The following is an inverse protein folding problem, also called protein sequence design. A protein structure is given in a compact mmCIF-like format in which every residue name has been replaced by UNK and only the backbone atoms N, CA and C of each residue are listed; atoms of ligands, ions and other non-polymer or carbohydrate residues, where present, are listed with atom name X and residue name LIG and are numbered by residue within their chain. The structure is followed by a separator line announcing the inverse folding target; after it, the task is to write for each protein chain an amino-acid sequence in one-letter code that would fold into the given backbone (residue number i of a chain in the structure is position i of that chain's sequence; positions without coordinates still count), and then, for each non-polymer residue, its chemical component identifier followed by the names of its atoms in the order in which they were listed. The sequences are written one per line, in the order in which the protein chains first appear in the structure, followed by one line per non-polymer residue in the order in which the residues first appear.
data_IF_804972803861
#
_entry.id   IF_804972803861
#
_cell.length_a   1.000
_cell.length_b   1.000
_cell.length_c   1.000
_cell.angle_alpha   90.00
_cell.angle_beta   90.00
_cell.angle_gamma   90.00
#
_symmetry.space_group_name_H-M   'P 1'
#
loop_
_entity.id
_entity.type
_entity.pdbx_description
1 polymer ?
#
# COMPACT_ATOMS: atom_id res chain seq x y z
N UNK A 1 25.27 -17.32 11.13
CA UNK A 1 24.47 -17.87 10.49
C UNK A 1 23.31 -16.89 9.99
N UNK A 2 22.82 -17.15 8.87
CA UNK A 2 22.11 -16.51 8.26
C UNK A 2 20.27 -16.19 9.20
N UNK A 3 20.23 -17.35 9.64
CA UNK A 3 19.08 -17.57 10.78
C UNK A 3 19.57 -15.75 12.20
N UNK A 4 20.23 -16.23 12.48
CA UNK A 4 20.70 -15.20 13.60
C UNK A 4 21.10 -13.93 12.88
N UNK A 5 21.38 -13.76 11.44
CA UNK A 5 21.03 -11.82 11.14
C UNK A 5 20.00 -11.71 10.62
N UNK A 6 18.62 -12.51 10.52
CA UNK A 6 17.38 -12.22 10.22
C UNK A 6 16.56 -12.01 11.89
N UNK A 7 16.92 -12.77 12.91
CA UNK A 7 16.67 -12.48 13.91
C UNK A 7 16.85 -10.95 14.80
N UNK A 8 18.22 -11.23 14.71
CA UNK A 8 18.58 -9.55 14.88
C UNK A 8 18.07 -8.28 13.85
N UNK A 9 18.00 -8.40 12.81
CA UNK A 9 16.70 -7.78 11.60
C UNK A 9 15.32 -7.40 12.89
N UNK A 10 14.62 -8.60 12.64
CA UNK A 10 13.59 -8.69 12.93
C UNK A 10 13.55 -7.82 14.36
N UNK A 11 14.38 -8.26 15.30
CA UNK A 11 14.50 -7.86 16.87
C UNK A 11 14.81 -6.47 16.75
N UNK A 12 15.38 -5.93 15.87
CA UNK A 12 16.08 -4.36 15.44
C UNK A 12 14.15 -3.84 15.33
N UNK A 13 13.86 -4.16 14.12
CA UNK A 13 12.34 -3.84 14.19
C UNK A 13 11.29 -4.03 14.81
N UNK A 14 10.96 -5.26 15.56
CA UNK A 14 10.49 -5.22 17.01
C UNK A 14 10.74 -3.83 18.00
N UNK A 15 12.26 -3.57 18.20
CA UNK A 15 12.78 -2.36 18.89
C UNK A 15 12.38 -0.98 18.96
N UNK A 16 11.79 -1.08 17.12
CA UNK A 16 11.29 0.23 16.27
C UNK A 16 9.83 0.31 16.38
N UNK A 17 9.62 -0.76 16.33
CA UNK A 17 8.13 -0.62 16.60
C UNK A 17 7.45 -0.16 17.71
N UNK A 18 8.14 -0.89 18.80
CA UNK A 18 7.63 -0.55 20.14
C UNK A 18 8.39 0.76 20.89
N UNK A 19 9.41 1.21 20.31
CA UNK A 19 9.50 2.78 20.17
C UNK A 19 8.56 3.59 19.85
N UNK A 20 8.24 3.76 19.13
CA UNK A 20 7.00 4.09 18.37
C UNK A 20 5.53 4.11 18.94
N UNK A 21 5.39 2.71 19.41
CA UNK A 21 4.43 2.79 20.39
C UNK A 21 4.07 3.28 21.50
N UNK A 22 5.27 3.66 22.31
CA UNK A 22 5.44 3.93 23.25
C UNK A 22 5.54 5.41 23.27
N UNK A 23 5.97 6.10 22.02
CA UNK A 23 5.80 7.17 21.59
C UNK A 23 4.10 8.11 21.34
N UNK A 24 3.62 6.96 20.60
CA UNK A 24 2.12 6.91 20.29
C UNK A 24 1.31 7.11 21.73
N UNK A 25 1.65 6.08 22.70
CA UNK A 25 0.99 6.24 24.40
C UNK A 25 1.01 7.78 25.05
N UNK A 26 2.51 8.14 24.77
CA UNK A 26 2.85 9.26 25.51
C UNK A 26 1.94 10.49 24.91
N UNK A 27 1.72 10.69 23.68
CA UNK A 27 0.71 11.74 22.79
C UNK A 27 -0.56 11.27 23.23
N UNK A 28 -1.16 9.43 23.61
CA UNK A 28 -2.34 9.88 23.36
C UNK A 28 -2.52 10.37 25.30
N UNK A 29 -1.51 10.12 25.86
CA UNK A 29 -1.96 10.21 27.49
C UNK A 29 -2.06 11.98 27.67
N UNK A 30 -1.07 12.42 26.66
CA UNK A 30 -0.78 14.33 26.73
C UNK A 30 -2.03 14.90 25.79
N UNK A 31 -2.78 14.04 25.04
CA UNK A 31 -3.84 14.15 24.50
C UNK A 31 -5.15 14.45 25.74
N UNK A 32 -5.27 13.36 26.50
CA UNK A 32 -6.10 13.02 27.14
C UNK A 32 -5.75 13.75 28.57
N UNK A 33 -5.04 14.59 29.22
CA UNK A 33 -4.60 15.75 29.61
C UNK A 33 -4.87 17.00 28.96
N UNK A 34 -4.90 17.06 28.14
CA UNK A 34 -5.54 18.02 27.40
C UNK A 34 -6.87 18.15 26.88
N UNK A 35 -7.52 16.93 26.72
CA UNK A 35 -9.05 17.12 26.64
C UNK A 35 -9.63 17.39 28.13
N UNK A 36 -8.95 16.89 29.50
CA UNK A 36 -9.25 16.63 30.95
C UNK A 36 -9.35 18.46 31.24
N UNK A 37 -8.09 19.00 30.61
CA UNK A 37 -7.73 20.43 30.98
C UNK A 37 -9.20 21.08 30.33
N UNK A 38 -9.25 20.93 28.61
CA UNK A 38 -10.35 21.74 28.19
C UNK A 38 -11.59 21.95 28.91
N UNK A 39 -12.15 20.31 29.56
CA UNK A 39 -13.22 20.35 29.77
C UNK A 39 -13.45 21.15 31.06
N UNK A 40 -12.14 21.27 32.09
CA UNK A 40 -12.33 21.97 33.14
C UNK A 40 -12.41 23.28 33.04
N UNK A 41 -11.68 24.11 32.14
CA UNK A 41 -11.66 25.38 31.38
C UNK A 41 -13.18 25.62 30.81
N UNK A 42 -14.03 24.82 30.58
CA UNK A 42 -15.21 25.47 29.77
C UNK A 42 -16.42 24.87 30.82
N UNK A 43 -16.14 24.27 31.84
CA UNK A 43 -16.78 24.41 33.12
C UNK A 43 -16.53 25.29 33.51
N UNK A 44 -15.65 26.00 33.99
CA UNK A 44 -15.29 27.24 34.80
C UNK A 44 -15.90 28.75 34.29
N UNK A 45 -16.12 28.40 32.70
CA UNK A 45 -16.35 29.54 31.90
C UNK A 45 -17.48 29.58 31.61
N UNK A 46 -18.37 28.77 31.57
CA UNK A 46 -20.01 28.58 31.71
C UNK A 46 -20.39 28.53 32.97
N UNK A 47 -19.83 28.51 34.24
CA UNK A 47 -20.33 29.02 35.68
C UNK A 47 -20.35 30.37 35.78
N UNK A 48 -19.11 30.70 35.30
CA UNK A 48 -18.84 32.34 35.29
C UNK A 48 -19.75 32.85 34.34
N UNK A 49 -19.45 32.65 33.62
CA UNK A 49 -20.84 33.38 32.75
C UNK A 49 -22.44 33.14 33.19
N UNK A 50 -22.50 31.88 34.01
CA UNK A 50 -24.14 31.85 34.59
C UNK A 50 -24.17 33.12 35.67
N UNK A 51 -22.70 33.24 36.36
CA UNK A 51 -22.91 33.76 37.81
C UNK A 51 -23.39 35.33 37.44
N UNK A 52 -22.43 35.88 36.25
CA UNK A 52 -22.46 37.34 35.61
C UNK A 52 -23.61 38.21 34.86
N UNK A 53 -24.16 36.65 34.43
CA UNK A 53 -25.74 36.79 34.04
C UNK A 53 -26.85 37.21 35.50
N UNK A 54 -26.45 36.21 35.88
CA UNK A 54 -27.22 35.95 37.23
C UNK A 54 -26.94 37.62 37.87
N UNK A 55 -25.75 38.05 38.37
CA UNK A 55 -25.40 39.69 38.88
C UNK A 55 -26.07 40.51 38.54
N UNK A 56 -25.80 40.47 36.70
CA UNK A 56 -26.39 41.33 35.84
C UNK A 56 -28.33 41.42 35.67
N UNK A 57 -28.88 40.24 35.53
CA UNK A 57 -30.19 40.06 35.98
C UNK A 57 -30.47 41.11 37.48
N UNK A 58 -30.37 40.77 38.24
CA UNK A 58 -30.23 41.38 39.96
C UNK A 58 -29.77 42.55 40.05
N UNK A 59 -29.01 43.53 39.68
CA UNK A 59 -28.74 44.96 39.04
C UNK A 59 -29.31 45.34 38.67
N UNK A 60 -29.84 44.69 37.62
CA UNK A 60 -31.13 45.37 36.52
C UNK A 60 -32.15 45.58 37.50
N UNK A 61 -32.67 44.23 38.09
CA UNK A 61 -34.08 44.55 38.99
C UNK A 61 -34.15 45.42 39.74
N UNK A 62 -32.57 45.39 40.87
CA UNK A 62 -33.04 46.19 41.93
C UNK A 62 -32.61 47.82 41.58
N UNK A 63 -32.04 48.06 40.31
CA UNK A 63 -32.21 49.26 40.07
C UNK A 63 -33.82 49.55 39.33
N UNK A 64 -34.46 48.90 38.96
CA UNK A 64 -35.75 48.97 37.91
C UNK A 64 -36.92 49.56 38.88
N UNK A 65 -36.22 48.30 40.25
CA UNK A 65 -37.26 48.33 41.78
C UNK A 65 -37.32 49.76 42.16
N UNK A 66 -36.10 50.03 42.68
CA UNK A 66 -35.79 51.33 43.32
C UNK A 66 -36.15 52.50 42.47
N UNK A 67 -36.74 52.59 41.37
CA UNK A 67 -36.53 53.69 40.57
C UNK A 67 -37.73 53.55 39.92
N UNK A 68 -39.33 53.78 40.01
CA UNK A 68 -40.50 54.19 40.07
C UNK A 68 -40.50 55.39 38.84
N UNK A 69 -40.84 54.61 37.55
CA UNK A 69 -40.87 55.96 36.56
C UNK A 69 -39.71 56.32 36.19
N UNK A 70 -39.09 56.13 35.48
CA UNK A 70 -38.27 56.79 33.74
C UNK A 70 -38.19 56.19 33.07
N UNK A 71 -39.05 56.50 31.38
CA UNK A 71 -38.76 55.06 30.83
C UNK A 71 -37.83 55.68 29.96
N UNK A 72 -36.80 56.47 30.54
CA UNK A 72 -35.31 57.09 29.40
C UNK A 72 -34.53 56.04 30.10
N UNK A 73 -34.57 54.88 30.89
CA UNK A 73 -33.78 53.82 31.10
C UNK A 73 -33.22 52.94 30.14
N UNK A 74 -34.32 52.68 29.44
CA UNK A 74 -34.30 51.68 28.69
C UNK A 74 -33.26 51.76 27.14
N UNK A 75 -33.30 53.37 27.11
CA UNK A 75 -33.03 53.33 25.50
C UNK A 75 -31.30 53.62 25.31
N UNK A 76 -30.63 53.57 26.42
CA UNK A 76 -29.17 54.08 26.01
C UNK A 76 -28.60 52.17 26.12
N UNK A 77 -29.53 51.40 26.48
CA UNK A 77 -28.43 49.71 26.59
C UNK A 77 -28.03 49.48 25.31
N UNK A 78 -28.47 50.29 24.10
CA UNK A 78 -28.11 49.94 22.84
C UNK A 78 -27.51 50.79 22.09
N UNK A 79 -26.56 51.34 22.92
CA UNK A 79 -25.89 53.08 21.51
C UNK A 79 -24.22 52.98 21.78
N UNK A 80 -23.99 52.16 20.79
CA UNK A 80 -22.65 52.61 20.68
C UNK A 80 -22.49 53.79 20.35
N UNK A 81 -21.51 54.56 21.10
CA UNK A 81 -21.81 56.18 20.90
C UNK A 81 -22.63 57.40 21.06
N UNK A 82 -22.79 57.83 22.02
CA UNK A 82 -23.13 59.35 22.12
C UNK A 82 -22.76 60.24 23.46
N UNK A 83 -21.69 60.74 23.28
CA UNK A 83 -21.32 62.04 23.88
C UNK A 83 -22.75 63.02 24.17
N UNK A 84 -22.77 62.91 25.99
CA UNK A 84 -22.87 64.15 26.02
C UNK A 84 -23.51 64.57 27.78
N UNK A 85 -22.97 65.27 28.59
CA UNK A 85 -23.50 65.79 29.83
C UNK A 85 -23.74 65.21 31.00
N UNK A 86 -23.42 65.95 32.06
CA UNK A 86 -23.43 65.55 33.84
C UNK A 86 -25.22 65.85 33.81
N UNK A 87 -25.61 64.68 34.12
CA UNK A 87 -26.73 64.22 35.18
C UNK A 87 -26.49 62.74 35.73
N UNK A 88 -26.68 63.08 36.99
CA UNK A 88 -26.46 61.59 37.84
C UNK A 88 -25.31 61.01 37.25
N UNK A 89 -24.32 61.09 38.60
CA UNK A 89 -22.66 60.33 38.72
C UNK A 89 -23.38 59.06 38.66
N UNK A 90 -24.18 58.54 39.62
CA UNK A 90 -24.96 57.20 39.96
C UNK A 90 -25.40 56.49 38.60
N UNK A 91 -26.08 57.09 37.73
CA UNK A 91 -26.55 56.80 36.30
C UNK A 91 -25.66 56.48 35.04
N UNK A 92 -24.56 57.56 35.33
CA UNK A 92 -23.30 57.03 34.38
C UNK A 92 -22.59 55.82 34.93
N UNK A 93 -22.47 55.89 35.84
CA UNK A 93 -21.61 54.62 36.62
C UNK A 93 -22.40 53.90 36.59
N UNK A 94 -23.76 53.67 36.36
CA UNK A 94 -24.58 52.15 36.31
C UNK A 94 -24.38 51.70 35.05
N UNK A 95 -24.67 52.87 34.11
CA UNK A 95 -24.49 52.54 32.37
C UNK A 95 -23.35 51.76 32.22
N UNK A 96 -22.29 52.20 32.38
CA UNK A 96 -20.46 51.79 32.35
C UNK A 96 -20.57 50.47 33.13
N UNK A 97 -20.86 50.36 34.13
CA UNK A 97 -20.58 49.02 34.82
C UNK A 97 -21.48 48.07 34.16
N UNK A 98 -22.69 47.89 33.75
CA UNK A 98 -23.43 47.25 32.83
C UNK A 98 -22.85 47.17 31.27
N UNK A 99 -22.29 48.07 30.77
CA UNK A 99 -21.85 48.12 28.99
C UNK A 99 -20.85 47.04 29.74
N UNK A 100 -19.32 47.26 31.00
CA UNK A 100 -18.55 46.52 31.13
C UNK A 100 -18.88 44.91 31.52
N UNK A 101 -19.98 44.51 32.27
CA UNK A 101 -20.77 43.09 32.18
C UNK A 101 -20.88 42.37 31.10
N UNK A 102 -22.18 43.34 30.41
CA UNK A 102 -21.85 42.63 28.48
C UNK A 102 -20.78 42.16 28.00
N UNK A 103 -19.91 43.36 27.56
CA UNK A 103 -18.26 43.22 27.21
C UNK A 103 -17.63 41.73 27.82
N UNK A 104 -17.73 41.68 29.29
CA UNK A 104 -17.10 40.45 29.68
C UNK A 104 -17.81 39.12 29.36
N UNK A 105 -18.80 39.22 29.50
CA UNK A 105 -20.00 38.11 29.11
C UNK A 105 -19.48 37.82 27.20
N UNK A 106 -19.60 38.96 26.77
CA UNK A 106 -19.42 38.24 25.30
C UNK A 106 -17.96 37.94 24.85
N UNK A 107 -16.76 38.44 25.29
CA UNK A 107 -15.54 37.94 25.53
C UNK A 107 -15.57 36.40 25.49
N UNK A 108 -15.84 35.95 26.83
CA UNK A 108 -16.27 34.68 27.66
C UNK A 108 -16.71 34.03 27.37
N UNK A 109 -17.82 34.22 26.10
CA UNK A 109 -18.96 33.23 25.03
C UNK A 109 -17.83 32.82 24.14
N UNK A 110 -17.10 33.72 23.56
CA UNK A 110 -16.04 33.77 22.15
C UNK A 110 -14.83 32.82 22.44
N UNK A 111 -14.14 32.81 24.02
CA UNK A 111 -13.70 32.30 23.99
C UNK A 111 -13.98 30.86 24.75
N UNK A 112 -15.15 30.40 24.92
CA UNK A 112 -16.02 29.16 25.42
C UNK A 112 -16.11 28.64 24.20
N UNK A 113 -16.50 29.39 22.68
CA UNK A 113 -16.44 28.41 21.72
C UNK A 113 -15.29 28.25 20.99
N UNK A 114 -14.40 28.43 21.28
CA UNK A 114 -13.06 28.62 20.55
C UNK A 114 -13.07 27.17 21.84
N UNK A 115 -13.08 26.78 22.90
CA UNK A 115 -12.40 25.90 23.46
C UNK A 115 -13.44 24.46 23.37
N UNK A 116 -14.60 25.39 22.95
CA UNK A 116 -15.11 23.87 22.44
C UNK A 116 -15.15 23.41 20.96
N UNK A 117 -14.39 24.06 20.16
CA UNK A 117 -13.91 23.70 19.17
C UNK A 117 -12.72 23.20 19.12
N UNK A 118 -11.98 23.48 19.94
CA UNK A 118 -10.51 22.69 20.04
C UNK A 118 -10.94 21.22 20.80
N UNK A 119 -11.86 21.44 21.72
CA UNK A 119 -12.52 20.26 22.46
C UNK A 119 -12.36 19.00 21.05
N UNK A 120 -13.19 19.63 20.06
CA UNK A 120 -13.77 18.86 18.87
C UNK A 120 -12.35 18.07 18.18
N UNK A 121 -11.72 19.03 18.07
CA UNK A 121 -10.51 18.54 17.05
C UNK A 121 -9.48 17.97 17.89
N UNK A 122 -9.39 18.42 18.96
CA UNK A 122 -8.84 17.34 20.20
C UNK A 122 -9.16 15.77 20.01
N UNK A 123 -10.41 15.46 20.46
CA UNK A 123 -11.28 14.19 20.09
C UNK A 123 -10.90 14.18 18.93
N UNK A 124 -10.81 14.07 17.71
CA UNK A 124 -10.55 13.69 16.14
C UNK A 124 -9.16 13.36 16.34
N UNK A 125 -7.84 13.52 16.48
CA UNK A 125 -6.72 13.40 16.74
C UNK A 125 -6.41 11.95 18.11
N UNK A 126 -7.05 12.53 18.71
CA UNK A 126 -6.76 11.04 19.88
C UNK A 126 -7.59 9.85 19.36
N UNK A 127 -8.70 10.07 18.77
CA UNK A 127 -9.35 8.82 17.65
C UNK A 127 -8.29 8.72 16.18
N UNK A 128 -7.83 9.35 15.85
CA UNK A 128 -6.60 8.86 14.88
C UNK A 128 -5.65 8.39 15.79
N UNK A 129 -5.18 8.65 16.49
CA UNK A 129 -4.00 8.13 17.58
C UNK A 129 -4.36 6.90 17.79
N UNK A 130 -5.46 6.79 18.24
CA UNK A 130 -5.97 5.55 18.47
C UNK A 130 -5.97 4.45 17.37
N UNK A 131 -6.39 4.47 16.49
CA UNK A 131 -6.29 3.83 15.05
C UNK A 131 -4.81 3.50 14.60
N UNK A 132 -3.99 4.55 14.74
CA UNK A 132 -2.56 4.08 14.37
C UNK A 132 -1.73 3.23 15.24
N UNK A 133 -2.17 3.52 17.17
CA UNK A 133 -2.04 2.89 18.13
C UNK A 133 -2.45 0.84 17.55
N UNK A 134 -3.43 1.02 17.36
CA UNK A 134 -4.13 -0.52 17.11
C UNK A 134 -3.73 -0.99 15.54
N UNK A 135 -3.18 -0.38 14.75
CA UNK A 135 -2.35 -0.71 13.47
C UNK A 135 -0.99 -1.14 13.77
N UNK A 136 -0.77 -0.39 14.96
CA UNK A 136 0.99 -0.99 14.87
C UNK A 136 0.97 -1.79 16.06
N UNK A 137 0.41 -1.76 16.85
CA UNK A 137 0.17 -3.04 17.41
C UNK A 137 -0.40 -4.30 17.20
N UNK A 138 -1.21 -4.42 15.56
CA UNK A 138 -1.53 -5.84 15.25
C UNK A 138 -0.17 -5.96 13.85
N UNK A 139 0.08 -5.25 14.22
CA UNK A 139 2.13 -5.16 12.87
C UNK A 139 3.38 -5.66 14.18
N UNK A 140 3.16 -5.36 14.92
CA UNK A 140 4.13 -5.83 16.24
C UNK A 140 3.14 -7.39 16.59
N UNK A 141 2.55 -7.81 16.69
CA UNK A 141 1.96 -9.19 16.61
C UNK A 141 2.10 -9.78 16.06
N UNK A 142 1.92 -9.65 14.76
CA UNK A 142 2.32 -10.56 13.23
C UNK A 142 4.08 -10.73 13.33
N UNK A 143 4.68 -9.55 13.68
CA UNK A 143 5.89 -9.34 14.00
C UNK A 143 6.49 -10.70 14.65
N UNK A 144 6.06 -10.25 15.96
CA UNK A 144 6.26 -11.61 17.13
C UNK A 144 6.17 -13.29 17.09
N UNK A 145 4.55 -13.10 15.83
CA UNK A 145 3.94 -14.13 15.59
C UNK A 145 5.26 -15.12 14.29
N UNK A 146 5.56 -14.18 13.75
CA UNK A 146 6.67 -14.58 13.18
C UNK A 146 8.02 -15.15 13.26
N UNK A 147 8.13 -13.51 14.76
CA UNK A 147 10.07 -14.39 15.29
C UNK A 147 9.90 -15.47 15.98
N UNK A 148 8.48 -15.78 16.65
CA UNK A 148 8.58 -16.56 17.66
C UNK A 148 8.03 -18.31 16.60
N UNK A 149 7.72 -18.15 15.58
CA UNK A 149 7.77 -19.60 14.62
C UNK A 149 9.14 -19.49 14.31
N UNK A 150 10.09 -18.21 13.77
CA UNK A 150 11.63 -18.27 13.78
C UNK A 150 12.23 -19.29 14.67
N UNK A 151 11.80 -18.70 15.84
CA UNK A 151 12.72 -19.14 16.86
C UNK A 151 12.44 -21.09 17.13
N UNK A 152 11.12 -21.61 17.21
CA UNK A 152 10.51 -22.36 16.70
C UNK A 152 11.16 -23.27 16.23
N UNK A 153 11.01 -23.03 14.60
CA UNK A 153 11.90 -23.52 13.95
C UNK A 153 13.87 -23.80 13.93
N UNK A 154 14.01 -22.54 14.83
CA UNK A 154 15.58 -22.99 15.23
C UNK A 154 15.75 -23.91 16.04
N UNK A 155 15.28 -24.04 16.97
CA UNK A 155 15.69 -25.20 18.13
C UNK A 155 15.74 -26.72 17.74
N UNK A 156 14.63 -26.64 17.35
CA UNK A 156 14.58 -28.33 17.00
C UNK A 156 14.25 -29.24 15.38
N UNK A 157 14.86 -27.88 14.18
CA UNK A 157 15.43 -28.27 13.09
C UNK A 157 16.35 -27.23 12.44
N UNK A 158 17.00 -26.36 13.16
CA UNK A 158 18.30 -25.78 12.83
C UNK A 158 19.33 -27.04 12.02
N UNK A 159 19.60 -28.38 12.60
CA UNK A 159 20.92 -29.49 12.17
C UNK A 159 20.06 -29.95 11.13
N UNK A 160 19.03 -30.10 10.73
CA UNK A 160 18.02 -30.51 9.38
C UNK A 160 17.66 -30.15 8.52
N UNK A 161 17.42 -28.98 8.88
CA UNK A 161 16.61 -27.96 8.03
C UNK A 161 17.76 -27.10 7.15
N UNK A 162 19.40 -26.92 8.07
CA UNK A 162 20.40 -26.58 7.51
C UNK A 162 21.28 -27.39 6.90
N UNK A 163 21.22 -28.36 6.50
CA UNK A 163 21.48 -29.74 5.84
C UNK A 163 20.34 -29.88 4.68
N UNK A 164 18.79 -29.17 4.32
CA UNK A 164 18.26 -29.67 4.08
C UNK A 164 17.92 -28.11 2.93
N UNK A 165 19.05 -26.79 3.63
CA UNK A 165 18.84 -25.19 2.60
C UNK A 165 20.10 -25.40 2.36
N UNK A 166 21.23 -25.93 2.94
CA UNK A 166 22.44 -26.30 2.03
C UNK A 166 21.74 -26.89 0.99
N UNK A 167 21.26 -28.43 1.03
CA UNK A 167 20.91 -29.00 0.34
C UNK A 167 19.56 -28.28 -1.03
N UNK A 168 18.79 -27.82 -0.84
CA UNK A 168 17.98 -27.06 -1.28
C UNK A 168 18.24 -25.89 -2.27
N UNK A 169 19.32 -24.93 -1.47
CA UNK A 169 19.91 -24.05 -1.92
C UNK A 169 21.37 -24.41 -3.00
N UNK A 170 22.08 -25.15 -2.59
CA UNK A 170 22.76 -26.31 -3.62
C UNK A 170 22.10 -26.73 -4.68
N UNK A 171 20.79 -27.37 -4.13
CA UNK A 171 20.28 -27.75 -5.18
C UNK A 171 19.53 -26.54 -6.17
N UNK A 172 19.37 -25.39 -5.58
CA UNK A 172 18.79 -24.24 -6.43
C UNK A 172 19.90 -24.37 -7.44
N UNK A 173 20.87 -24.12 -6.85
CA UNK A 173 22.20 -23.61 -7.92
C UNK A 173 22.62 -25.32 -8.97
N UNK A 174 22.28 -25.86 -8.04
CA UNK A 174 22.61 -27.68 -9.11
C UNK A 174 21.37 -27.44 -9.61
N UNK A 175 19.73 -26.87 -9.72
CA UNK A 175 18.38 -27.54 -10.30
C UNK A 175 17.94 -26.36 -10.72
N UNK A 176 18.46 -25.38 -10.91
CA UNK A 176 17.73 -24.66 -11.55
C UNK A 176 19.34 -23.37 -12.37
N UNK A 177 20.37 -23.90 -12.07
CA UNK A 177 21.39 -23.82 -13.22
C UNK A 177 21.80 -22.13 -13.63
N UNK A 178 22.10 -21.18 -12.81
CA UNK A 178 22.41 -19.80 -13.03
C UNK A 178 21.63 -19.26 -14.81
N UNK A 179 20.69 -18.95 -14.81
CA UNK A 179 20.68 -18.57 -15.75
C UNK A 179 21.28 -17.71 -16.62
N UNK A 180 22.61 -17.43 -15.69
CA UNK A 180 23.47 -16.69 -16.81
C UNK A 180 24.11 -17.20 -17.11
N UNK A 181 23.85 -18.58 -17.34
CA UNK A 181 24.75 -19.33 -17.84
C UNK A 181 24.17 -19.65 -19.28
N UNK A 182 23.60 -19.04 -19.13
CA UNK A 182 23.39 -19.20 -20.92
C UNK A 182 23.81 -18.38 -21.80
N UNK A 183 25.21 -17.62 -22.00
CA UNK A 183 25.84 -16.69 -22.37
C UNK A 183 27.17 -17.77 -22.74
N UNK A 184 26.66 -19.23 -22.83
CA UNK A 184 27.59 -20.09 -23.77
C UNK A 184 27.27 -20.35 -24.95
N UNK A 185 27.66 -19.61 -26.17
CA UNK A 185 27.61 -19.55 -27.28
C UNK A 185 26.62 -20.41 -28.40
N UNK A 186 26.68 -21.54 -27.30
CA UNK A 186 25.96 -23.06 -28.21
C UNK A 186 24.41 -22.54 -27.95
N UNK A 187 23.64 -22.72 -27.00
CA UNK A 187 22.50 -21.87 -26.50
C UNK A 187 21.50 -21.03 -26.99
N UNK A 188 22.54 -20.15 -27.61
CA UNK A 188 21.82 -18.92 -28.63
C UNK A 188 21.73 -19.07 -30.22
N UNK A 189 22.74 -19.60 -30.43
CA UNK A 189 22.52 -20.07 -31.86
C UNK A 189 21.84 -20.97 -32.29
N UNK A 190 21.02 -22.20 -31.01
CA UNK A 190 19.60 -22.92 -31.49
C UNK A 190 18.45 -21.81 -31.56
N UNK A 191 18.41 -20.65 -30.89
CA UNK A 191 17.06 -20.08 -30.84
C UNK A 191 16.60 -19.56 -32.48
N UNK A 192 15.59 -20.58 -32.61
CA UNK A 192 14.95 -20.13 -34.10
C UNK A 192 14.03 -18.81 -33.95
N UNK A 193 13.88 -17.85 -34.57
CA UNK A 193 13.04 -17.22 -35.07
C UNK A 193 11.79 -17.26 -35.93
N UNK A 194 10.83 -17.13 -35.65
CA UNK A 194 9.76 -17.60 -36.60
C UNK A 194 9.67 -16.46 -37.94
N UNK A 195 9.41 -17.29 -38.99
CA UNK A 195 9.38 -16.77 -40.23
C UNK A 195 9.06 -14.79 -40.05
N UNK A 196 8.84 -13.98 -40.85
CA UNK A 196 8.02 -12.35 -40.74
C UNK A 196 6.91 -12.59 -40.50
N UNK A 197 6.47 -13.30 -41.56
CA UNK A 197 5.05 -13.42 -41.49
C UNK A 197 4.02 -13.46 -39.72
N UNK A 198 4.76 -14.14 -39.04
CA UNK A 198 4.26 -14.71 -37.57
C UNK A 198 4.19 -14.04 -36.57
N UNK A 199 4.99 -12.67 -36.58
CA UNK A 199 5.75 -11.81 -36.04
C UNK A 199 4.67 -10.48 -35.66
N UNK A 200 4.49 -10.86 -34.52
CA UNK A 200 4.05 -9.78 -33.75
C UNK A 200 4.66 -8.56 -33.49
N UNK A 201 4.26 -6.98 -33.26
CA UNK A 201 5.02 -5.79 -32.77
C UNK A 201 5.47 -5.94 -31.45
N UNK A 202 7.25 -5.40 -32.11
CA UNK A 202 7.96 -5.65 -30.80
C UNK A 202 8.04 -4.48 -29.92
N UNK A 203 6.76 -3.58 -30.52
CA UNK A 203 6.81 -2.02 -29.55
C UNK A 203 5.86 -3.02 -27.91
N UNK A 204 5.39 -3.87 -27.78
CA UNK A 204 4.84 -3.96 -26.60
C UNK A 204 5.74 -5.45 -26.06
N UNK A 205 7.11 -5.86 -26.58
CA UNK A 205 7.93 -6.45 -25.84
C UNK A 205 9.13 -5.79 -25.48
N UNK A 206 9.40 -6.63 -23.93
CA UNK A 206 10.21 -6.62 -23.35
C UNK A 206 10.91 -7.65 -22.96
N UNK A 207 12.39 -7.03 -22.30
CA UNK A 207 13.78 -7.83 -22.36
C UNK A 207 13.48 -7.85 -20.58
N UNK A 208 13.60 -9.17 -19.94
CA UNK A 208 13.98 -8.67 -18.67
C UNK A 208 15.50 -8.76 -18.25
N UNK A 209 16.37 -8.49 -19.33
CA UNK A 209 17.61 -8.41 -19.33
C UNK A 209 18.08 -6.64 -19.80
N UNK A 210 16.96 -6.11 -19.84
CA UNK A 210 17.29 -4.74 -20.03
C UNK A 210 17.90 -3.86 -19.12
N UNK A 211 18.80 -2.85 -19.85
CA UNK A 211 19.55 -2.70 -18.50
C UNK A 211 19.29 -1.71 -17.65
N UNK A 212 18.52 -1.03 -17.98
CA UNK A 212 17.41 0.10 -17.39
C UNK A 212 16.73 -0.30 -16.53
N UNK A 213 16.82 -1.98 -16.26
CA UNK A 213 15.74 -2.51 -14.86
C UNK A 213 16.29 -3.83 -14.53
N UNK A 214 17.37 -4.33 -15.39
CA UNK A 214 17.86 -5.85 -14.63
C UNK A 214 18.26 -5.67 -13.93
N UNK A 215 19.00 -4.80 -13.16
CA UNK A 215 19.29 -5.23 -11.59
C UNK A 215 18.39 -4.72 -10.92
N UNK A 216 17.08 -4.29 -10.53
CA UNK A 216 16.32 -3.62 -9.65
C UNK A 216 15.52 -5.03 -9.01
N UNK A 217 15.08 -5.09 -7.66
CA UNK A 217 14.25 -6.05 -6.91
C UNK A 217 13.27 -6.70 -7.54
N UNK A 218 12.93 -6.98 -7.50
CA UNK A 218 11.13 -7.69 -7.48
C UNK A 218 10.18 -7.81 -6.22
N UNK A 219 9.83 -7.41 -5.88
CA UNK A 219 8.65 -7.21 -4.21
C UNK A 219 10.24 -7.07 -3.24
N UNK A 220 9.48 -7.61 -2.11
CA UNK A 220 10.23 -7.42 -1.00
C UNK A 220 11.70 -8.53 -0.88
N UNK A 221 11.91 -9.25 -1.99
CA UNK A 221 12.67 -10.13 -2.09
C UNK A 221 14.32 -9.28 -2.64
N UNK A 222 15.28 -10.23 -2.76
CA UNK A 222 16.65 -10.35 -3.75
C UNK A 222 16.98 -10.56 -4.65
N UNK A 223 16.06 -10.91 -5.00
CA UNK A 223 16.16 -11.55 -6.89
C UNK A 223 15.75 -10.47 -7.77
N UNK A 224 16.57 -10.18 -8.58
CA UNK A 224 16.60 -9.05 -9.97
C UNK A 224 16.17 -9.42 -11.19
N UNK A 225 15.24 -8.68 -11.31
CA UNK A 225 14.43 -9.27 -12.88
C UNK A 225 15.63 -9.54 -13.94
N UNK A 226 16.81 -9.37 -14.07
CA UNK A 226 17.65 -10.75 -14.93
C UNK A 226 17.55 -11.77 -15.00
N UNK A 227 17.60 -12.05 -13.42
CA UNK A 227 17.40 -13.61 -13.16
C UNK A 227 16.39 -14.40 -13.18
N UNK A 228 15.14 -13.28 -12.54
CA UNK A 228 14.19 -14.08 -11.93
C UNK A 228 12.68 -12.97 -12.17
N UNK A 229 13.16 -12.13 -13.87
CA UNK A 229 11.62 -11.60 -14.09
C UNK A 229 10.89 -11.53 -14.84
N UNK A 230 10.53 -13.14 -15.47
CA UNK A 230 10.39 -13.83 -16.51
C UNK A 230 8.69 -13.61 -16.18
N UNK A 231 8.06 -13.82 -15.27
CA UNK A 231 6.64 -13.59 -14.89
C UNK A 231 6.25 -12.02 -15.00
N UNK A 232 6.73 -11.17 -13.96
CA UNK A 232 6.23 -10.09 -14.01
C UNK A 232 6.45 -8.80 -15.45
N UNK A 233 7.56 -9.48 -16.74
CA UNK A 233 8.19 -8.87 -17.51
C UNK A 233 7.10 -9.65 -18.76
N UNK A 234 6.68 -11.22 -18.53
CA UNK A 234 5.31 -11.24 -19.39
C UNK A 234 3.99 -10.61 -19.34
N UNK A 235 3.98 -10.03 -17.47
CA UNK A 235 2.55 -9.54 -17.73
C UNK A 235 2.80 -7.72 -17.98
N UNK A 236 3.99 -7.54 -17.58
CA UNK A 236 4.44 -5.99 -18.43
C UNK A 236 4.07 -5.63 -20.12
N UNK A 237 4.64 -6.76 -20.63
CA UNK A 237 4.04 -6.98 -22.26
C UNK A 237 2.14 -7.41 -22.84
N UNK A 238 2.03 -8.36 -22.05
CA UNK A 238 0.22 -8.41 -22.14
C UNK A 238 -0.35 -6.75 -21.90
N UNK A 239 0.12 -6.16 -20.71
CA UNK A 239 -0.64 -4.81 -20.15
C UNK A 239 -0.04 -3.79 -21.36
N UNK A 240 0.66 -3.74 -21.62
CA UNK A 240 1.47 -2.60 -23.10
C UNK A 240 0.67 -3.18 -24.47
N UNK A 241 0.30 -4.55 -24.15
CA UNK A 241 -0.24 -5.18 -25.62
C UNK A 241 -1.85 -4.38 -25.33
N UNK A 242 -2.23 -4.34 -24.70
CA UNK A 242 -3.47 -3.56 -23.98
C UNK A 242 -3.74 -2.22 -23.87
N UNK A 243 -3.05 -1.91 -24.16
CA UNK A 243 -2.66 -0.13 -24.38
C UNK A 243 -2.75 0.34 -22.81
N UNK A 244 -2.55 -0.26 -21.92
CA UNK A 244 -2.23 -0.01 -20.27
C UNK A 244 -0.37 -0.02 -20.11
N UNK A 245 0.74 0.45 -20.83
CA UNK A 245 1.49 0.54 -20.71
C UNK A 245 2.52 0.24 -19.39
N UNK A 246 3.03 -0.49 -19.26
CA UNK A 246 3.95 -0.62 -17.80
C UNK A 246 5.40 -1.23 -18.01
N UNK A 247 6.29 -0.86 -17.65
CA UNK A 247 7.33 -1.23 -17.51
C UNK A 247 7.94 -2.64 -16.93
N UNK A 248 8.64 -3.42 -16.95
CA UNK A 248 9.40 -4.28 -15.89
C UNK A 248 9.53 -3.86 -14.46
N UNK A 249 10.28 -2.84 -14.49
CA UNK A 249 10.74 -2.28 -13.30
C UNK A 249 9.54 -0.86 -12.58
N UNK A 250 8.79 -0.79 -13.26
CA UNK A 250 7.29 -0.37 -12.60
C UNK A 250 6.50 -1.65 -12.12
N UNK A 251 6.16 -2.69 -12.48
CA UNK A 251 5.80 -3.71 -12.03
C UNK A 251 6.42 -4.42 -11.18
N UNK A 252 7.46 -4.62 -11.11
CA UNK A 252 8.61 -5.30 -10.11
C UNK A 252 8.70 -4.69 -8.19
N UNK A 253 7.49 -3.25 -8.60
CA UNK A 253 7.35 -2.23 -7.41
C UNK A 253 6.01 -2.66 -6.38
N UNK A 254 4.73 -3.50 -7.54
CA UNK A 254 3.27 -3.17 -7.62
C UNK A 254 3.42 -4.29 -6.00
N UNK A 255 2.58 -4.52 -5.11
CA UNK A 255 1.74 -4.85 -4.15
C UNK A 255 1.12 -6.24 -4.18
N UNK A 256 1.50 -7.09 -5.29
CA UNK A 256 1.71 -8.33 -5.95
C UNK A 256 2.49 -9.21 -6.00
N UNK A 257 3.47 -9.37 -4.96
CA UNK A 257 4.93 -10.19 -4.99
C UNK A 257 4.47 -10.62 -3.45
N UNK A 258 4.71 -12.14 -3.30
CA UNK A 258 4.92 -12.71 -1.89
C UNK A 258 6.51 -13.27 -2.23
N UNK A 259 7.50 -12.51 -1.81
CA UNK A 259 8.68 -12.72 -2.07
C UNK A 259 9.08 -12.05 -3.30
N UNK A 260 9.58 -13.06 -4.72
CA UNK A 260 9.51 -12.87 -5.87
C UNK A 260 8.33 -13.12 -7.45
N UNK A 261 7.16 -14.50 -5.84
CA UNK A 261 6.49 -14.73 -6.87
C UNK A 261 5.25 -13.99 -6.58
N UNK A 262 4.89 -14.12 -8.41
CA UNK A 262 3.76 -13.22 -8.63
C UNK A 262 2.23 -13.65 -7.79
N UNK A 263 1.80 -13.12 -7.14
CA UNK A 263 -0.05 -13.19 -6.75
C UNK A 263 -0.72 -12.82 -7.85
N UNK A 264 -1.54 -13.36 -8.67
CA UNK A 264 -2.45 -12.67 -10.10
C UNK A 264 -3.34 -12.14 -9.53
N UNK A 265 -3.13 -11.31 -9.50
CA UNK A 265 -4.37 -9.99 -9.46
C UNK A 265 -5.63 -9.99 -10.38
N UNK A 266 -7.04 -10.39 -9.64
CA UNK A 266 -7.87 -10.93 -10.88
C UNK A 266 -8.38 -10.18 -11.38
N UNK A 267 -8.49 -8.73 -10.98
CA UNK A 267 -8.85 -7.21 -11.57
C UNK A 267 -7.40 -6.10 -11.35
N UNK A 268 -7.23 -5.36 -12.24
CA UNK A 268 -6.45 -4.37 -12.29
C UNK A 268 -7.19 -3.25 -12.64
N UNK A 269 -6.16 -1.97 -12.17
CA UNK A 269 -6.95 -0.41 -11.95
C UNK A 269 -6.97 -0.21 -13.46
N UNK A 270 -6.38 -1.00 -14.23
CA UNK A 270 -6.35 -0.60 -15.99
C UNK A 270 -7.53 -1.03 -16.67
N UNK A 271 -8.26 -1.51 -15.83
CA UNK A 271 -9.80 -2.26 -16.38
C UNK A 271 -9.43 -3.80 -17.69
N UNK A 272 -8.03 -4.56 -16.42
CA UNK A 272 -7.54 -5.51 -17.24
C UNK A 272 -7.54 -6.40 -16.19
N UNK A 273 -8.59 -7.71 -16.65
CA UNK A 273 -9.03 -8.93 -15.49
C UNK A 273 -8.54 -10.36 -15.77
N UNK A 274 -8.34 -10.86 -15.10
CA UNK A 274 -7.84 -11.97 -15.16
C UNK A 274 -9.20 -12.97 -15.85
N UNK A 275 -9.00 -13.92 -16.53
CA UNK A 275 -10.17 -14.38 -17.56
C UNK A 275 -9.45 -16.18 -17.31
N UNK A 276 -8.75 -16.77 -17.04
CA UNK A 276 -7.65 -17.94 -16.79
C UNK A 276 -7.57 -18.49 -15.34
N UNK A 277 -7.62 -19.79 -15.17
CA UNK A 277 -7.11 -20.31 -13.76
C UNK A 277 -5.52 -19.87 -13.54
N UNK A 278 -5.58 -19.75 -12.38
CA UNK A 278 -4.10 -19.99 -11.87
C UNK A 278 -3.38 -21.09 -11.98
N UNK A 279 -3.91 -21.75 -11.76
CA UNK A 279 -3.51 -23.21 -10.67
C UNK A 279 -2.30 -23.44 -11.87
N UNK A 280 -1.46 -24.50 -11.49
CA UNK A 280 -0.52 -24.99 -12.51
C UNK A 280 -0.98 -26.82 -12.44
N UNK A 281 -0.79 -26.98 -13.92
CA UNK A 281 -1.39 -28.49 -14.45
C UNK A 281 -1.67 -28.80 -15.26
N UNK A 282 -2.56 -29.68 -15.81
CA UNK A 282 -3.12 -29.79 -17.66
C UNK A 282 -3.59 -28.75 -17.87
N UNK A 283 -2.82 -28.33 -18.79
CA UNK A 283 -3.31 -26.92 -19.33
C UNK A 283 -4.23 -27.42 -20.89
N UNK A 284 -5.82 -26.73 -21.36
CA UNK A 284 -5.62 -26.99 -22.25
C UNK A 284 -5.57 -26.14 -23.09
N UNK A 285 -4.93 -26.72 -24.53
CA UNK A 285 -4.58 -25.89 -25.64
C UNK A 285 -5.46 -25.12 -26.42
N UNK A 286 -6.98 -25.45 -26.32
CA UNK A 286 -8.07 -24.86 -27.16
C UNK A 286 -8.29 -23.25 -26.31
N UNK A 287 -8.12 -23.23 -25.35
CA UNK A 287 -8.34 -22.16 -24.35
C UNK A 287 -7.18 -21.37 -24.81
N UNK A 288 -5.41 -21.55 -25.38
CA UNK A 288 -5.17 -20.45 -25.92
C UNK A 288 -4.88 -20.34 -27.44
N UNK A 289 -5.54 -21.49 -27.97
CA UNK A 289 -6.18 -21.35 -29.30
C UNK A 289 -7.51 -20.37 -29.59
N UNK A 290 -8.47 -19.87 -28.72
CA UNK A 290 -9.57 -19.34 -28.57
C UNK A 290 -8.98 -17.78 -28.57
N UNK A 291 -8.42 -17.97 -27.72
CA UNK A 291 -7.17 -16.72 -27.13
C UNK A 291 -6.95 -15.86 -28.12
N UNK A 292 -5.94 -16.63 -28.51
CA UNK A 292 -4.99 -16.14 -30.32
C UNK A 292 -6.37 -15.48 -30.94
N UNK A 293 -6.82 -16.52 -31.13
CA UNK A 293 -8.51 -16.28 -32.12
C UNK A 293 -8.83 -15.05 -32.04
N UNK A 294 -9.10 -14.31 -30.95
CA UNK A 294 -9.31 -13.25 -30.09
C UNK A 294 -8.52 -11.97 -30.33
N UNK A 295 -7.33 -12.48 -30.85
CA UNK A 295 -6.24 -11.49 -31.28
C UNK A 295 -5.63 -11.00 -29.32
N UNK A 296 -5.62 -12.29 -28.11
CA UNK A 296 -5.32 -11.75 -27.26
C UNK A 296 -3.95 -12.71 -26.72
N UNK A 297 -3.14 -12.03 -26.39
CA UNK A 297 -1.64 -13.14 -26.07
C UNK A 297 -2.00 -13.89 -24.53
N UNK A 298 -1.34 -14.72 -24.75
CA UNK A 298 -1.58 -15.95 -22.97
C UNK A 298 -0.42 -16.09 -23.20
N UNK A 299 -0.33 -15.64 -21.34
CA UNK A 299 1.08 -15.99 -21.00
C UNK A 299 1.14 -17.20 -20.20
N UNK A 300 2.62 -17.98 -20.60
CA UNK A 300 2.49 -19.68 -19.82
C UNK A 300 3.20 -19.91 -19.10
N UNK A 301 3.37 -20.97 -18.87
CA UNK A 301 4.69 -21.23 -17.53
C UNK A 301 5.41 -22.41 -17.99
N UNK A 302 6.51 -22.48 -18.57
CA UNK A 302 7.28 -23.83 -18.87
C UNK A 302 7.88 -24.62 -17.82
N UNK A 303 6.89 -25.63 -17.17
CA UNK A 303 7.40 -26.56 -16.01
C UNK A 303 8.99 -27.78 -16.64
N UNK A 304 9.90 -26.92 -17.12
CA UNK A 304 11.30 -28.20 -17.49
C UNK A 304 11.85 -28.97 -16.49
N UNK A 305 11.45 -28.59 -15.04
CA UNK A 305 12.04 -29.54 -13.93
C UNK A 305 11.58 -28.67 -12.52
N UNK A 306 10.48 -29.62 -12.10
CA UNK A 306 9.44 -29.49 -11.14
C UNK A 306 10.01 -28.25 -10.14
N UNK A 307 9.18 -27.37 -10.64
CA UNK A 307 8.93 -26.05 -10.06
C UNK A 307 10.42 -24.82 -10.71
N UNK A 308 11.28 -25.45 -11.55
CA UNK A 308 11.89 -24.67 -12.27
C UNK A 308 11.56 -24.38 -13.94
N UNK A 309 11.06 -23.11 -13.96
CA UNK A 309 10.28 -22.84 -14.97
C UNK A 309 10.45 -21.73 -15.57
N UNK A 310 10.00 -21.28 -16.87
CA UNK A 310 9.58 -20.06 -17.42
C UNK A 310 8.79 -19.49 -17.96
N UNK A 311 8.49 -17.99 -18.12
CA UNK A 311 7.24 -17.47 -18.41
C UNK A 311 7.21 -16.96 -19.59
N UNK A 312 6.47 -16.89 -20.16
CA UNK A 312 6.51 -16.53 -21.74
C UNK A 312 5.49 -15.87 -22.22
N UNK A 313 5.59 -15.30 -23.14
CA UNK A 313 3.90 -14.89 -23.96
C UNK A 313 4.12 -15.16 -24.92
N UNK A 314 2.95 -16.28 -25.64
CA UNK A 314 2.53 -16.83 -27.04
C UNK A 314 1.43 -15.41 -27.45
N UNK A 315 1.79 -15.19 -28.30
CA UNK A 315 1.12 -14.52 -29.45
C UNK A 315 0.82 -14.47 -30.57
N UNK A 316 0.99 -15.82 -31.26
CA UNK A 316 0.24 -16.19 -32.97
C UNK A 316 0.96 -17.81 -32.79
N UNK A 317 -0.48 -18.28 -33.71
CA UNK A 317 -0.32 -19.73 -33.98
C UNK A 317 0.33 -19.81 -35.34
N UNK A 318 1.34 -20.31 -35.28
CA UNK A 318 1.95 -20.66 -36.77
C UNK A 318 1.28 -21.84 -37.16
N UNK A 319 1.74 -22.56 -38.73
CA UNK A 319 1.33 -23.18 -39.49
C UNK A 319 2.16 -24.93 -38.56
N UNK A 320 1.21 -25.97 -38.57
CA UNK A 320 1.77 -27.52 -38.09
C UNK A 320 1.66 -27.21 -36.66
N UNK A 321 0.53 -26.17 -35.96
CA UNK A 321 0.46 -26.16 -34.30
C UNK A 321 1.23 -25.95 -33.56
N UNK A 322 2.39 -25.07 -34.29
CA UNK A 322 3.34 -24.20 -33.79
C UNK A 322 2.89 -22.76 -33.14
N UNK A 323 3.71 -22.23 -32.32
CA UNK A 323 3.61 -21.11 -31.04
C UNK A 323 4.72 -20.13 -31.26
N UNK A 324 4.17 -18.92 -31.52
CA UNK A 324 5.25 -17.71 -31.75
C UNK A 324 4.86 -16.90 -30.70
N UNK A 325 6.12 -17.16 -30.05
CA UNK A 325 6.50 -16.33 -28.57
C UNK A 325 7.36 -15.21 -28.58
N UNK A 326 6.90 -13.91 -27.50
CA UNK A 326 7.93 -12.78 -26.59
C UNK A 326 7.70 -13.44 -25.44
N UNK A 327 9.67 -13.87 -25.58
CA UNK A 327 10.47 -14.71 -24.67
C UNK A 327 11.14 -13.34 -24.14
N UNK A 328 10.79 -13.28 -22.37
CA UNK A 328 11.60 -11.95 -22.12
C UNK A 328 13.18 -12.23 -21.70
N UNK A 329 13.59 -13.81 -21.84
CA UNK A 329 15.02 -13.76 -21.85
C UNK A 329 15.55 -14.23 -22.67
N UNK A 330 14.66 -14.95 -23.81
CA UNK A 330 15.58 -15.38 -25.20
C UNK A 330 15.10 -14.33 -26.52
N UNK A 331 14.07 -13.84 -26.75
CA UNK A 331 14.07 -12.82 -27.46
C UNK A 331 12.49 -12.77 -27.80
N UNK A 332 12.18 -11.96 -28.68
CA UNK A 332 10.69 -11.54 -29.22
C UNK A 332 10.45 -12.26 -30.60
N UNK A 333 9.56 -13.17 -31.05
CA UNK A 333 9.29 -13.12 -32.47
C UNK A 333 9.56 -14.86 -32.50
N UNK A 334 10.30 -15.90 -31.99
CA UNK A 334 11.03 -17.27 -31.49
C UNK A 334 10.09 -17.94 -31.34
N UNK A 335 9.72 -19.16 -32.05
CA UNK A 335 9.26 -20.49 -31.67
C UNK A 335 9.20 -21.03 -30.47
N UNK A 336 8.16 -21.05 -29.63
CA UNK A 336 7.89 -21.39 -28.00
C UNK A 336 8.64 -23.33 -27.80
N UNK A 337 9.05 -24.06 -29.21
CA UNK A 337 9.62 -24.72 -29.39
C UNK A 337 11.03 -24.82 -29.27
N UNK A 338 11.62 -23.72 -29.45
CA UNK A 338 12.84 -23.20 -29.35
C UNK A 338 13.53 -22.72 -28.23
N UNK A 339 12.24 -22.14 -27.11
CA UNK A 339 12.22 -21.71 -26.05
C UNK A 339 12.41 -23.17 -25.36
N UNK A 340 11.60 -23.65 -25.08
CA UNK A 340 11.69 -25.17 -24.80
C UNK A 340 12.78 -26.34 -25.13
N UNK A 341 13.14 -26.23 -26.01
CA UNK A 341 14.44 -26.95 -26.43
C UNK A 341 15.72 -26.73 -25.50
N UNK A 342 16.07 -24.57 -25.38
CA UNK A 342 16.81 -24.22 -25.37
C UNK A 342 16.70 -24.62 -23.43
N UNK A 343 15.67 -24.49 -22.65
CA UNK A 343 15.45 -25.09 -21.31
C UNK A 343 15.97 -26.47 -21.27
N UNK A 344 15.45 -27.18 -22.21
CA UNK A 344 15.98 -28.64 -21.99
C UNK A 344 17.37 -28.70 -21.92
N UNK A 345 17.77 -28.47 -23.37
CA UNK A 345 19.57 -28.27 -22.93
C UNK A 345 20.12 -28.02 -21.98
N UNK A 346 19.82 -26.62 -21.27
CA UNK A 346 20.03 -25.92 -19.90
C UNK A 346 20.36 -27.03 -18.69
N UNK A 347 18.71 -27.27 -18.76
CA UNK A 347 18.22 -28.36 -17.59
C UNK A 347 18.57 -29.92 -17.47
N UNK A 348 19.61 -30.19 -18.71
CA UNK A 348 19.48 -31.52 -18.90
C UNK A 348 18.09 -32.37 -19.19
N UNK A 349 17.32 -31.90 -19.47
CA UNK A 349 16.02 -32.87 -19.97
C UNK A 349 15.57 -32.93 -21.29
N UNK A 350 14.02 -33.74 -20.99
CA UNK A 350 13.67 -33.94 -22.84
C UNK A 350 12.27 -33.85 -22.16
N UNK A 351 11.83 -32.22 -22.10
CA UNK A 351 10.08 -32.12 -21.73
C UNK A 351 9.30 -31.67 -23.12
N UNK A 352 8.70 -32.47 -23.72
CA UNK A 352 7.43 -32.01 -25.06
C UNK A 352 7.75 -30.42 -24.53
N UNK A 353 7.17 -29.62 -25.64
CA UNK A 353 6.69 -28.40 -25.65
C UNK A 353 4.98 -29.08 -24.72
N UNK A 354 4.11 -29.66 -25.41
CA UNK A 354 2.52 -30.08 -24.87
C UNK A 354 2.95 -30.63 -23.48
N UNK A 355 4.06 -31.02 -22.92
CA UNK A 355 3.96 -31.43 -21.31
C UNK A 355 5.25 -30.36 -20.81
N UNK A 356 5.47 -29.51 -21.05
CA UNK A 356 6.65 -28.45 -20.32
C UNK A 356 5.62 -27.29 -20.53
N UNK A 357 4.52 -26.81 -20.81
CA UNK A 357 3.59 -25.94 -20.86
C UNK A 357 2.31 -26.85 -19.68
N UNK A 358 2.41 -26.12 -18.27
CA UNK A 358 2.28 -26.49 -17.38
C UNK A 358 0.71 -25.52 -16.29
N UNK A 359 0.67 -24.19 -17.24
CA UNK A 359 0.05 -23.26 -16.54
C UNK A 359 0.03 -21.94 -17.99
N UNK A 360 -1.72 -21.75 -17.91
CA UNK A 360 -1.72 -20.46 -19.09
C UNK A 360 -2.20 -19.48 -17.93
N UNK A 361 -1.75 -17.73 -18.33
CA UNK A 361 -2.64 -16.99 -17.78
C UNK A 361 -3.21 -15.90 -18.84
N UNK A 362 -4.66 -15.87 -19.23
CA UNK A 362 -4.69 -15.29 -20.08
C UNK A 362 -5.93 -13.59 -19.23
N UNK A 363 -5.40 -12.90 -19.39
CA UNK A 363 -5.67 -11.31 -19.04
C UNK A 363 -6.70 -10.64 -20.39
N UNK A 364 -7.73 -10.47 -19.99
CA UNK A 364 -8.84 -9.00 -21.26
C UNK A 364 -8.73 -8.09 -20.75
N UNK A 365 -9.24 -7.10 -21.31
CA UNK A 365 -9.17 -5.96 -21.36
C UNK A 365 -11.04 -5.43 -21.87
N UNK A 366 -11.69 -5.41 -20.19
CA UNK A 366 -12.88 -4.92 -20.02
C UNK A 366 -13.91 -3.60 -21.21
#
# INVERSE_FOLDING_TARGET
NAIDTRIKKINAQITEIRADITESKKDVQQLQQDITRIIKEIEQKQNYITLQKKMLSNFLREKYQNHTQDAQTITFLSAEHTDHTKQDDALTYATGSVGEYITKIKREQESLQKNKENLEKKKEEIKQEQKNLEHQSSSLRETKEYSQALLSQSELKEAKYQKKLKKIEKQKEAILGNLNALYSADIGSSIEKAPQKYHASTRWYYSQKDPRWAKETIGNSRSTIEDYGCALTSVAMVFTYHKSPISPKKMSNKPIFYWDLISWPQRWSSGITLASSIRHGSVDWDDIDDALDDDNPVIVFLNIKNGAGHYVVIHTKAKKGKYVVHDPYFGANIYLDSTVSALNKLYKRSVSTKRAVDQIIIYEKD
#
